data_IF_319251591845
#
_entry.id   IF_319251591845
#
_cell.length_a   1.000
_cell.length_b   1.000
_cell.length_c   1.000
_cell.angle_alpha   90.00
_cell.angle_beta   90.00
_cell.angle_gamma   90.00
#
_symmetry.space_group_name_H-M   'P 1'
#
loop_
_entity.id
_entity.type
_entity.pdbx_description
1 polymer ?
#
# COMPACT_ATOMS: atom_id res chain seq x y z
N UNK A 1 22.38 41.31 9.09
CA UNK A 1 21.95 40.00 9.16
C UNK A 1 23.16 38.85 8.46
N UNK A 2 22.57 37.78 9.69
CA UNK A 2 23.30 36.71 8.49
C UNK A 2 23.03 36.48 6.93
N UNK A 3 23.52 36.39 5.87
CA UNK A 3 23.48 36.28 5.04
C UNK A 3 23.13 34.49 4.84
N UNK A 4 21.41 34.65 4.49
CA UNK A 4 20.92 32.98 4.32
C UNK A 4 21.66 32.11 3.54
N UNK A 5 21.74 30.87 3.82
CA UNK A 5 23.03 29.61 2.87
C UNK A 5 21.75 29.82 1.25
N UNK A 6 22.65 29.35 0.54
CA UNK A 6 21.53 29.03 -0.83
C UNK A 6 20.94 28.03 -0.96
N UNK A 7 21.09 26.82 0.06
CA UNK A 7 20.12 25.88 0.38
C UNK A 7 18.74 26.30 0.99
N UNK A 8 19.08 27.14 1.89
CA UNK A 8 17.73 27.68 2.36
C UNK A 8 16.88 28.58 1.77
N UNK A 9 17.55 29.22 0.93
CA UNK A 9 16.84 29.86 0.17
C UNK A 9 16.04 28.91 -1.16
N UNK A 10 17.19 28.34 -1.85
CA UNK A 10 16.30 27.07 -2.63
C UNK A 10 15.00 26.39 -1.71
N UNK A 11 15.53 26.07 -0.16
CA UNK A 11 13.90 24.88 -0.13
C UNK A 11 13.02 26.36 0.27
N UNK A 12 13.17 27.08 1.02
CA UNK A 12 12.12 28.38 1.24
C UNK A 12 10.81 28.28 -0.28
N UNK A 13 11.93 28.63 -1.49
CA UNK A 13 11.01 28.48 -2.65
C UNK A 13 10.56 27.48 -2.76
N UNK A 14 10.93 26.42 -2.75
CA UNK A 14 10.45 25.35 -3.21
C UNK A 14 8.66 24.79 -2.27
N UNK A 15 8.89 25.19 -0.85
CA UNK A 15 8.23 25.21 0.36
C UNK A 15 6.71 25.87 -0.46
N UNK A 16 7.12 27.43 -0.84
CA UNK A 16 6.26 28.40 -1.09
C UNK A 16 5.66 27.76 -2.71
N UNK A 17 6.54 27.43 -3.46
CA UNK A 17 5.84 27.14 -5.07
C UNK A 17 4.81 25.93 -4.91
N UNK A 18 5.50 24.31 -4.51
CA UNK A 18 4.98 23.52 -4.48
C UNK A 18 4.41 22.86 -3.40
N UNK A 19 3.00 22.14 -3.51
CA UNK A 19 2.30 21.64 -2.27
C UNK A 19 3.25 19.91 -2.21
N UNK A 20 2.71 19.41 -1.01
CA UNK A 20 2.83 18.64 -0.36
C UNK A 20 2.57 17.27 -1.48
N UNK A 21 3.49 16.80 -1.99
CA UNK A 21 3.94 15.24 -2.96
C UNK A 21 3.40 15.76 -4.66
N UNK A 22 3.44 17.09 -4.72
CA UNK A 22 3.64 17.62 -6.39
C UNK A 22 5.29 17.37 -6.57
N UNK A 23 4.98 16.73 -7.36
CA UNK A 23 6.77 16.80 -8.20
C UNK A 23 6.34 18.16 -8.82
N UNK A 24 8.52 18.13 -8.78
CA UNK A 24 9.11 19.27 -9.40
C UNK A 24 9.75 18.79 -10.34
N UNK A 25 10.26 19.67 -11.52
CA UNK A 25 11.87 19.19 -12.06
C UNK A 25 12.80 19.74 -11.46
N UNK A 26 13.87 19.48 -11.63
CA UNK A 26 15.06 19.78 -11.26
C UNK A 26 15.92 20.80 -12.26
N UNK A 27 15.10 20.77 -13.85
CA UNK A 27 15.21 22.13 -14.50
C UNK A 27 14.69 23.09 -14.52
N UNK A 28 12.95 22.95 -13.38
CA UNK A 28 12.20 24.20 -13.17
C UNK A 28 13.20 25.11 -12.06
N UNK A 29 14.08 24.30 -11.28
CA UNK A 29 14.78 24.96 -10.38
C UNK A 29 15.66 25.49 -10.92
N UNK A 30 16.54 25.20 -11.74
CA UNK A 30 17.83 26.08 -12.60
C UNK A 30 16.86 27.48 -13.46
N UNK A 31 15.70 27.64 -13.45
CA UNK A 31 15.29 28.63 -14.36
C UNK A 31 14.70 29.03 -13.40
N UNK A 32 14.76 29.01 -12.16
CA UNK A 32 14.16 30.03 -11.15
C UNK A 32 15.58 30.28 -10.44
N UNK A 33 16.57 29.78 -10.73
CA UNK A 33 17.92 30.45 -9.96
C UNK A 33 19.21 30.29 -11.18
N UNK A 34 18.82 31.22 -12.22
CA UNK A 34 19.98 31.52 -13.48
C UNK A 34 20.91 31.67 -12.99
N UNK A 35 21.50 32.63 -11.57
CA UNK A 35 22.77 33.40 -10.96
C UNK A 35 23.28 31.78 -9.92
N UNK A 36 22.84 30.62 -9.68
CA UNK A 36 23.20 30.09 -9.26
C UNK A 36 24.09 28.76 -9.86
N UNK A 37 24.96 28.22 -9.89
CA UNK A 37 25.83 26.97 -10.61
C UNK A 37 24.68 25.96 -10.50
N UNK A 38 24.75 25.11 -11.68
CA UNK A 38 23.60 24.20 -11.23
C UNK A 38 24.18 22.76 -10.31
N UNK A 39 26.10 22.85 -10.80
CA UNK A 39 26.30 21.90 -9.77
C UNK A 39 25.93 22.50 -8.37
N UNK A 40 26.13 23.50 -7.95
CA UNK A 40 25.82 23.95 -6.54
C UNK A 40 23.88 23.56 -6.29
N UNK A 41 23.40 23.70 -7.10
CA UNK A 41 21.35 23.24 -7.10
C UNK A 41 21.64 22.05 -6.93
N UNK A 42 22.43 21.16 -7.82
CA UNK A 42 22.18 19.27 -7.36
C UNK A 42 22.81 19.12 -5.90
N UNK A 43 23.58 19.87 -5.31
CA UNK A 43 24.45 19.22 -4.28
C UNK A 43 23.25 19.76 -3.33
N UNK A 44 22.87 20.86 -3.34
CA UNK A 44 22.19 21.48 -2.48
C UNK A 44 20.66 20.84 -2.46
N UNK A 45 20.27 19.96 -3.13
CA UNK A 45 19.18 19.35 -3.71
C UNK A 45 19.88 17.59 -2.69
N UNK A 46 20.39 17.59 -3.02
CA UNK A 46 21.12 16.37 -2.66
C UNK A 46 20.69 16.17 -1.24
N UNK A 47 21.86 17.14 -0.87
CA UNK A 47 21.48 17.29 0.52
C UNK A 47 20.01 17.82 1.76
N UNK A 48 19.27 18.05 0.81
CA UNK A 48 17.85 18.23 1.28
C UNK A 48 17.15 17.01 1.35
N UNK A 49 17.08 15.73 0.24
CA UNK A 49 17.49 14.65 -0.23
C UNK A 49 17.67 13.99 1.03
N UNK A 50 18.56 14.15 1.31
CA UNK A 50 19.79 12.82 2.34
C UNK A 50 18.75 13.56 4.28
N UNK A 51 18.31 15.04 4.25
CA UNK A 51 18.09 15.54 5.32
C UNK A 51 16.53 15.30 5.64
N UNK A 52 16.51 14.39 4.01
CA UNK A 52 14.71 13.98 4.27
C UNK A 52 13.36 14.85 3.61
N UNK A 53 14.04 16.40 3.50
CA UNK A 53 13.03 17.36 3.54
C UNK A 53 12.71 17.81 2.02
N UNK A 54 13.59 16.63 1.55
CA UNK A 54 12.93 16.39 -0.40
C UNK A 54 12.87 14.99 -0.68
N UNK A 55 11.84 14.32 -1.32
CA UNK A 55 11.63 13.15 -1.51
C UNK A 55 11.97 12.89 -3.47
N UNK A 56 13.14 12.02 -3.69
CA UNK A 56 13.28 11.76 -4.79
C UNK A 56 12.28 10.76 -5.33
N UNK A 57 11.65 11.05 -6.51
CA UNK A 57 10.84 10.21 -7.26
C UNK A 57 11.37 9.42 -8.42
N UNK A 58 12.16 10.12 -9.36
CA UNK A 58 12.91 9.78 -10.53
C UNK A 58 14.15 10.78 -10.79
N UNK A 59 14.94 9.82 -11.39
CA UNK A 59 16.47 10.78 -11.73
C UNK A 59 15.83 11.85 -12.44
N UNK A 60 16.33 13.36 -11.54
CA UNK A 60 15.91 14.79 -11.86
C UNK A 60 14.11 15.47 -11.72
N UNK A 61 13.83 14.36 -10.56
CA UNK A 61 12.40 14.93 -10.56
C UNK A 61 11.93 14.25 -8.67
N UNK A 62 11.72 15.69 -8.34
CA UNK A 62 11.52 15.52 -6.88
C UNK A 62 10.03 16.10 -6.34
N UNK A 63 10.21 15.94 -5.06
CA UNK A 63 8.97 16.72 -4.07
C UNK A 63 8.84 17.00 -2.84
N UNK A 64 8.15 17.46 -2.22
CA UNK A 64 7.96 17.68 -0.73
C UNK A 64 7.69 16.71 0.26
N UNK A 65 8.34 16.10 1.22
CA UNK A 65 7.70 15.19 1.67
C UNK A 65 6.00 15.49 2.61
N UNK A 66 5.00 14.36 2.25
CA UNK A 66 3.97 14.72 2.85
C UNK A 66 3.90 14.49 4.28
N UNK A 67 4.19 14.78 5.60
CA UNK A 67 3.40 14.84 6.99
C UNK A 67 2.83 13.37 7.35
N UNK A 68 1.78 13.78 6.55
CA UNK A 68 0.59 12.52 6.63
C UNK A 68 0.09 11.26 6.25
N UNK A 69 1.90 11.01 5.50
CA UNK A 69 2.02 9.57 4.57
C UNK A 69 2.73 8.85 5.66
N UNK A 70 2.32 7.73 5.74
CA UNK A 70 2.62 6.54 6.40
C UNK A 70 3.80 6.20 5.98
N UNK A 71 3.95 5.89 4.06
CA UNK A 71 5.21 5.71 3.79
C UNK A 71 5.61 7.11 2.56
N UNK A 72 7.16 7.45 2.83
CA UNK A 72 7.29 8.33 2.45
C UNK A 72 8.11 8.48 0.96
N UNK A 73 7.29 8.38 0.06
CA UNK A 73 7.26 9.02 -1.29
C UNK A 73 6.20 9.39 -2.12
N UNK A 74 6.54 10.01 -2.70
CA UNK A 74 5.31 10.98 -3.93
C UNK A 74 5.63 11.17 -5.23
N UNK A 75 5.25 9.39 -6.01
CA UNK A 75 5.36 9.45 -6.95
C UNK A 75 3.76 9.38 -6.96
N UNK A 76 2.41 10.13 -7.81
CA UNK A 76 1.31 9.60 -8.10
C UNK A 76 1.68 8.34 -8.83
N UNK A 77 1.91 7.17 -8.22
CA UNK A 77 2.09 6.22 -8.65
C UNK A 77 0.74 5.34 -9.03
N UNK A 78 0.79 4.45 -10.69
CA UNK A 78 -0.36 3.71 -10.79
C UNK A 78 -1.22 3.47 -9.66
N UNK A 79 -0.47 2.73 -8.85
CA UNK A 79 -0.66 1.80 -7.58
C UNK A 79 -1.67 2.95 -6.68
N UNK A 80 -1.55 4.06 -6.49
CA UNK A 80 -1.86 4.93 -5.46
C UNK A 80 -3.66 5.20 -6.13
N UNK A 81 -3.34 5.54 -7.75
CA UNK A 81 -4.84 6.03 -8.00
C UNK A 81 -5.52 4.55 -7.66
N UNK A 82 -4.75 3.27 -7.89
CA UNK A 82 -5.90 1.97 -8.14
C UNK A 82 -6.30 2.05 -6.57
N UNK A 83 -5.48 1.96 -5.34
CA UNK A 83 -5.43 2.20 -4.09
C UNK A 83 -6.96 3.29 -3.54
N UNK A 84 -6.33 4.56 -4.33
CA UNK A 84 -7.73 5.59 -3.77
C UNK A 84 -9.33 5.10 -4.95
N UNK A 85 -9.00 4.31 -6.02
CA UNK A 85 -10.41 3.82 -6.41
C UNK A 85 -11.03 2.64 -6.02
N UNK A 86 -10.03 1.61 -5.91
CA UNK A 86 -10.26 0.35 -5.53
C UNK A 86 -10.50 -0.09 -3.81
N UNK A 87 -9.29 0.72 -2.95
CA UNK A 87 -9.32 0.13 -1.70
C UNK A 87 -9.61 1.11 -0.69
N UNK A 88 -9.32 1.95 -0.94
CA UNK A 88 -9.75 2.92 -0.12
C UNK A 88 -11.48 4.00 -0.93
N UNK A 89 -12.51 4.81 -0.44
CA UNK A 89 -13.54 5.07 -0.87
C UNK A 89 -12.59 7.10 -1.01
N UNK A 90 -13.46 7.68 -1.41
CA UNK A 90 -13.07 9.22 -1.00
C UNK A 90 -12.98 9.46 0.46
N UNK A 91 -14.26 9.01 0.80
CA UNK A 91 -13.82 9.18 2.77
C UNK A 91 -12.82 8.55 3.10
N UNK A 92 -11.86 8.14 2.95
CA UNK A 92 -10.82 7.15 3.45
C UNK A 92 -11.32 6.25 4.12
N UNK A 93 -12.42 5.25 3.92
CA UNK A 93 -12.68 3.96 4.26
C UNK A 93 -12.40 3.15 3.14
N UNK A 94 -12.10 2.03 3.92
CA UNK A 94 -11.54 0.97 3.37
C UNK A 94 -12.43 0.03 2.72
N UNK A 95 -12.55 -0.23 1.40
CA UNK A 95 -13.61 -0.65 0.37
C UNK A 95 -12.96 -2.24 -0.36
N UNK A 96 -11.90 -2.45 0.05
CA UNK A 96 -11.01 -3.23 -0.73
C UNK A 96 -9.87 -3.43 -0.18
N UNK A 97 -9.18 -4.54 -0.68
CA UNK A 97 -7.94 -5.05 -0.40
C UNK A 97 -6.95 -5.78 -1.29
N UNK A 98 -5.68 -5.68 -0.91
CA UNK A 98 -4.33 -6.78 -1.73
C UNK A 98 -4.84 -7.75 -1.57
N UNK A 99 -4.44 -8.80 -2.56
CA UNK A 99 -4.76 -10.38 -2.29
C UNK A 99 -3.75 -11.63 -2.98
N UNK A 100 -3.22 -12.33 -3.38
CA UNK A 100 -2.31 -13.41 -3.30
C UNK A 100 -1.07 -13.00 -2.99
N UNK A 101 0.09 -13.62 -3.58
CA UNK A 101 1.20 -13.18 -3.85
C UNK A 101 1.74 -12.13 -2.72
N UNK A 102 1.14 -10.68 -3.34
CA UNK A 102 1.47 -9.27 -2.26
C UNK A 102 1.47 -9.30 -0.84
N UNK A 103 -0.10 -10.77 -0.38
CA UNK A 103 -0.29 -10.84 0.59
C UNK A 103 0.40 -11.70 1.60
N UNK A 104 0.48 -12.70 0.97
CA UNK A 104 1.57 -13.42 1.23
C UNK A 104 3.14 -13.27 1.48
N UNK A 105 4.01 -12.63 0.62
CA UNK A 105 5.31 -12.07 0.82
C UNK A 105 4.66 -10.67 2.06
N UNK A 106 3.75 -10.12 2.36
CA UNK A 106 3.32 -8.89 3.36
C UNK A 106 3.46 -9.85 4.80
N UNK A 107 2.99 -10.85 4.48
CA UNK A 107 3.00 -12.07 5.76
C UNK A 107 4.36 -12.46 6.00
N UNK A 108 5.67 -12.38 4.93
CA UNK A 108 6.62 -13.47 5.07
C UNK A 108 6.44 -14.75 4.68
N UNK A 109 5.54 -14.92 3.89
CA UNK A 109 5.04 -16.27 4.14
C UNK A 109 6.05 -16.65 2.89
N UNK A 110 6.21 -15.87 1.83
CA UNK A 110 6.49 -16.23 1.01
C UNK A 110 7.99 -15.17 -0.04
N UNK A 111 9.17 -15.77 -0.43
CA UNK A 111 10.02 -14.33 -1.09
C UNK A 111 9.73 -13.81 -2.69
N UNK A 112 8.88 -15.09 -3.06
CA UNK A 112 8.17 -14.79 -4.49
C UNK A 112 7.51 -13.46 -4.38
N UNK A 113 7.62 -12.71 -5.70
CA UNK A 113 6.94 -11.75 -6.09
C UNK A 113 6.31 -11.88 -7.55
N UNK A 114 4.31 -10.89 -7.28
CA UNK A 114 4.00 -11.62 -8.48
C UNK A 114 4.20 -9.98 -9.00
N UNK A 115 4.20 -10.42 -10.83
CA UNK A 115 4.06 -8.91 -11.60
C UNK A 115 2.64 -8.53 -11.77
N UNK A 116 1.48 -9.03 -11.60
CA UNK A 116 -0.30 -8.85 -10.81
C UNK A 116 -0.35 -8.52 -10.25
N UNK A 117 -1.15 -7.39 -9.69
CA UNK A 117 -1.36 -7.20 -8.49
C UNK A 117 -2.65 -7.09 -8.13
N UNK A 118 -3.10 -8.24 -7.84
CA UNK A 118 -5.03 -8.35 -7.31
C UNK A 118 -5.41 -7.54 -6.27
N UNK A 119 -6.52 -7.45 -6.44
CA UNK A 119 -7.55 -6.71 -5.35
C UNK A 119 -9.01 -7.12 -5.29
N UNK A 120 -9.26 -6.97 -4.41
CA UNK A 120 -10.79 -6.93 -4.08
C UNK A 120 -11.45 -6.00 -3.66
N UNK A 121 -12.45 -5.89 -4.08
CA UNK A 121 -12.81 -4.71 -4.19
C UNK A 121 -15.14 -4.45 -3.94
N UNK A 122 -15.24 -3.43 -3.41
CA UNK A 122 -17.13 -3.06 -3.27
C UNK A 122 -17.53 -2.51 -4.26
N UNK A 123 -16.44 -1.67 -5.59
CA UNK A 123 -16.85 -1.13 -6.73
C UNK A 123 -17.02 -1.74 -7.62
N UNK A 124 -16.81 -3.34 -7.68
CA UNK A 124 -17.03 -4.31 -9.31
C UNK A 124 -18.16 -5.03 -8.58
N UNK A 125 -18.98 -5.25 -9.72
CA UNK A 125 -20.28 -6.34 -10.05
C UNK A 125 -19.60 -7.33 -10.85
N UNK A 126 -19.40 -8.40 -10.41
CA UNK A 126 -19.55 -9.99 -10.40
C UNK A 126 -18.30 -10.20 -11.66
N UNK A 127 -18.27 -9.57 -12.28
CA UNK A 127 -17.14 -9.32 -13.35
C UNK A 127 -15.97 -9.29 -13.46
N UNK A 128 -14.65 -10.29 -13.22
CA UNK A 128 -13.17 -10.07 -13.07
C UNK A 128 -13.29 -9.24 -14.31
N UNK A 129 -12.08 -7.75 -13.69
CA UNK A 129 -11.77 -6.98 -14.64
C UNK A 129 -10.11 -7.03 -14.43
N UNK A 130 -9.56 -7.00 -15.74
CA UNK A 130 -7.99 -6.67 -15.94
C UNK A 130 -7.77 -5.25 -16.36
N UNK A 131 -7.07 -4.85 -15.37
CA UNK A 131 -6.54 -3.29 -16.61
C UNK A 131 -5.41 -3.15 -16.27
N UNK A 132 -4.37 -2.87 -17.39
CA UNK A 132 -3.02 -2.51 -17.40
C UNK A 132 -2.71 -0.84 -16.71
N UNK A 133 -2.12 -0.67 -15.69
CA UNK A 133 -1.39 0.63 -15.46
C UNK A 133 -0.01 0.63 -15.43
N UNK A 134 -0.10 1.52 -16.06
CA UNK A 134 1.39 1.63 -16.65
C UNK A 134 1.94 0.31 -17.26
N UNK A 135 2.88 -0.50 -16.27
CA UNK A 135 3.17 -2.38 -16.90
C UNK A 135 3.25 -2.71 -15.70
N UNK A 136 2.07 -2.53 -15.05
CA UNK A 136 1.39 -3.85 -13.78
C UNK A 136 -0.05 -4.55 -14.39
N UNK A 137 0.07 -5.51 -14.37
CA UNK A 137 -1.39 -6.13 -14.79
C UNK A 137 -2.48 -5.99 -13.08
N UNK A 138 -3.14 -4.93 -13.63
CA UNK A 138 -4.15 -4.99 -12.08
C UNK A 138 -5.65 -5.99 -12.25
N UNK A 139 -5.55 -6.99 -11.39
CA UNK A 139 -6.81 -8.06 -11.57
C UNK A 139 -7.72 -7.74 -10.21
N UNK A 140 -9.03 -7.02 -10.57
CA UNK A 140 -10.30 -6.69 -9.65
C UNK A 140 -10.90 -7.17 -9.81
N UNK A 141 -11.13 -8.26 -8.51
CA UNK A 141 -12.42 -9.26 -8.71
C UNK A 141 -13.56 -8.37 -7.49
N UNK A 142 -14.85 -9.10 -7.77
CA UNK A 142 -15.75 -8.72 -6.83
C UNK A 142 -15.62 -9.47 -5.36
N UNK A 143 -15.43 -9.01 -4.06
CA UNK A 143 -15.03 -9.14 -2.93
C UNK A 143 -16.45 -10.19 -2.36
N UNK A 144 -16.08 -11.58 -1.84
CA UNK A 144 -17.52 -12.02 -1.39
C UNK A 144 -18.28 -11.34 -0.48
N UNK A 145 -17.57 -10.82 0.54
CA UNK A 145 -18.57 -10.11 1.73
C UNK A 145 -18.34 -8.65 0.87
N UNK A 146 -18.95 -7.84 1.91
CA UNK A 146 -18.66 -6.24 1.24
C UNK A 146 -17.66 -6.15 2.46
N UNK A 147 -16.52 -5.28 1.82
CA UNK A 147 -15.15 -4.57 2.33
C UNK A 147 -15.67 -3.87 3.21
N UNK A 148 -15.80 -3.27 4.55
CA UNK A 148 -15.38 -3.02 5.25
C UNK A 148 -13.89 -2.76 6.38
N UNK A 149 -13.97 -1.18 7.01
CA UNK A 149 -12.68 -1.18 7.70
C UNK A 149 -12.49 -2.04 9.14
N UNK A 150 -13.63 -2.83 9.27
CA UNK A 150 -13.39 -4.15 10.14
C UNK A 150 -13.25 -5.37 9.99
N UNK A 151 -13.30 -5.81 8.67
CA UNK A 151 -13.72 -7.16 7.88
C UNK A 151 -12.22 -7.49 7.72
N UNK A 152 -11.55 -6.38 6.77
CA UNK A 152 -11.04 -6.65 5.52
C UNK A 152 -9.71 -7.54 5.63
N UNK A 153 -8.94 -7.56 6.79
CA UNK A 153 -7.91 -8.36 7.30
C UNK A 153 -8.48 -10.20 6.78
N UNK A 154 -9.70 -9.85 7.73
CA UNK A 154 -10.44 -11.73 7.71
C UNK A 154 -10.26 -11.64 6.45
N UNK A 155 -10.84 -10.96 5.53
CA UNK A 155 -11.32 -11.83 3.98
C UNK A 155 -10.09 -11.99 3.30
N UNK A 156 -8.90 -10.77 3.45
CA UNK A 156 -7.38 -11.12 3.12
C UNK A 156 -7.21 -12.72 3.66
N UNK A 157 -7.10 -12.60 4.49
CA UNK A 157 -6.84 -14.38 5.48
C UNK A 157 -7.79 -15.51 4.63
N UNK A 158 -8.45 -15.43 4.43
CA UNK A 158 -9.52 -15.90 3.69
C UNK A 158 -9.39 -16.59 2.16
N UNK A 159 -9.35 -15.20 1.67
CA UNK A 159 -8.90 -15.76 0.23
C UNK A 159 -6.91 -16.35 -0.05
N UNK A 160 -6.47 -16.01 0.83
CA UNK A 160 -4.95 -16.29 0.57
C UNK A 160 -5.18 -17.82 0.75
N UNK A 161 -5.46 -18.30 2.05
CA UNK A 161 -6.50 -19.57 2.47
C UNK A 161 -6.97 -20.65 1.18
N UNK A 162 -7.71 -19.77 0.29
CA UNK A 162 -8.04 -20.46 -0.90
C UNK A 162 -6.95 -21.29 -1.98
N UNK A 163 -6.22 -20.58 -2.24
CA UNK A 163 -4.96 -21.03 -3.19
C UNK A 163 -3.66 -21.29 -1.90
N UNK A 164 -3.49 -21.20 0.13
CA UNK A 164 -2.51 -20.88 0.23
C UNK A 164 -1.15 -21.74 -0.23
N UNK A 165 -1.28 -23.32 -0.67
CA UNK A 165 -0.03 -24.19 -1.68
C UNK A 165 0.83 -23.25 -2.73
N UNK A 166 -0.07 -22.28 -3.35
CA UNK A 166 0.28 -21.68 -4.13
C UNK A 166 0.43 -20.48 -3.72
N UNK A 167 0.68 -19.58 -2.79
CA UNK A 167 1.32 -18.46 -2.74
C UNK A 167 1.83 -18.26 -1.47
N UNK A 168 2.41 -19.44 -0.48
CA UNK A 168 2.86 -20.00 0.41
C UNK A 168 4.22 -20.96 0.08
N UNK A 169 5.56 -20.53 1.10
CA UNK A 169 6.79 -21.36 0.58
C UNK A 169 6.77 -22.24 1.90
N UNK A 170 5.50 -21.89 3.44
CA UNK A 170 5.43 -22.22 4.17
C UNK A 170 4.40 -23.42 4.05
N UNK A 171 4.86 -24.50 5.62
CA UNK A 171 3.19 -24.98 5.76
C UNK A 171 2.30 -24.00 6.97
N UNK A 172 0.95 -24.91 6.44
CA UNK A 172 -0.10 -24.00 7.09
C UNK A 172 0.35 -23.76 8.79
N UNK A 173 0.91 -25.15 8.92
CA UNK A 173 1.20 -25.05 10.39
C UNK A 173 2.57 -24.22 10.99
N UNK A 174 3.04 -24.02 10.16
CA UNK A 174 4.31 -23.11 10.17
C UNK A 174 3.91 -21.81 10.21
N UNK A 175 2.66 -21.39 9.60
CA UNK A 175 2.25 -19.97 8.96
C UNK A 175 0.76 -19.07 10.53
N UNK A 176 0.60 -20.55 11.33
CA UNK A 176 -0.36 -20.29 11.97
C UNK A 176 -0.20 -18.88 12.95
N UNK A 177 0.93 -19.15 13.72
CA UNK A 177 1.41 -17.87 14.39
C UNK A 177 1.39 -16.77 13.71
N UNK A 178 2.12 -16.55 12.03
CA UNK A 178 1.93 -15.12 11.80
C UNK A 178 1.03 -14.64 11.17
N UNK A 179 -0.07 -15.67 10.69
CA UNK A 179 -1.41 -15.29 10.56
C UNK A 179 -2.15 -15.06 11.66
N UNK A 180 -2.01 -15.56 12.63
CA UNK A 180 -2.78 -15.04 13.75
C UNK A 180 -2.35 -13.42 14.56
N UNK A 181 -1.22 -13.54 14.54
CA UNK A 181 -0.69 -11.91 14.68
C UNK A 181 -1.20 -10.88 14.33
N UNK A 182 -1.14 -11.39 12.75
CA UNK A 182 -1.72 -10.46 11.53
C UNK A 182 -3.22 -10.73 12.05
N UNK A 183 -4.29 -11.34 12.73
CA UNK A 183 -6.07 -11.35 12.78
C UNK A 183 -6.19 -10.86 14.51
N UNK A 184 -4.83 -10.77 15.61
CA UNK A 184 -5.34 -10.49 16.86
C UNK A 184 -5.87 -9.23 16.92
N UNK A 185 -6.14 -8.44 15.98
CA UNK A 185 -6.63 -6.78 16.25
C UNK A 185 -8.18 -6.92 15.83
N UNK A 186 -8.71 -7.84 15.00
CA UNK A 186 -10.22 -8.34 14.82
C UNK A 186 -11.08 -7.83 15.75
N UNK A 187 -11.77 -6.11 15.42
CA UNK A 187 -13.34 -6.20 16.07
C UNK A 187 -13.91 -6.41 15.41
N UNK A 188 -14.49 -7.98 15.23
CA UNK A 188 -15.49 -8.70 15.14
C UNK A 188 -15.47 -9.87 16.27
N UNK A 189 -17.40 -10.05 16.11
CA UNK A 189 -18.10 -10.99 17.01
C UNK A 189 -17.56 -12.42 16.32
N UNK A 190 -17.77 -13.35 17.36
CA UNK A 190 -17.26 -14.84 16.71
C UNK A 190 -18.19 -15.13 15.40
N UNK A 191 -20.19 -14.62 15.60
CA UNK A 191 -21.10 -14.68 14.29
C UNK A 191 -20.63 -14.08 13.77
N UNK A 192 -20.12 -12.59 13.40
CA UNK A 192 -19.79 -12.26 11.99
C UNK A 192 -18.45 -12.59 11.67
N UNK A 193 -17.87 -13.49 12.43
CA UNK A 193 -16.52 -14.33 11.44
C UNK A 193 -17.14 -15.52 11.20
N UNK A 194 -18.10 -15.92 11.61
CA UNK A 194 -18.79 -17.61 11.07
C UNK A 194 -19.28 -16.90 9.99
N UNK A 195 -20.09 -16.32 9.72
CA UNK A 195 -21.03 -15.56 8.91
C UNK A 195 -20.27 -15.47 7.50
N UNK A 196 -18.65 -14.51 8.00
CA UNK A 196 -17.97 -14.22 6.95
C UNK A 196 -16.92 -15.44 6.23
N UNK A 197 -17.00 -16.39 7.33
CA UNK A 197 -16.53 -17.69 6.98
C UNK A 197 -17.25 -18.45 5.89
N UNK A 198 -18.60 -18.46 6.42
CA UNK A 198 -19.15 -19.33 5.51
C UNK A 198 -19.39 -19.21 4.12
N UNK A 199 -19.57 -17.69 3.84
CA UNK A 199 -19.52 -16.97 2.28
C UNK A 199 -17.93 -17.92 1.51
N UNK A 200 -17.29 -18.53 1.85
CA UNK A 200 -15.96 -18.73 1.30
C UNK A 200 -15.68 -20.36 1.32
N UNK A 201 -15.54 -20.89 0.01
CA UNK A 201 -15.42 -22.54 -0.45
C UNK A 201 -14.80 -23.26 0.67
N UNK A 202 -15.26 -24.26 1.19
CA UNK A 202 -15.14 -25.48 2.09
C UNK A 202 -13.76 -25.60 2.23
N UNK A 203 -12.59 -25.51 1.25
CA UNK A 203 -11.51 -25.72 1.38
C UNK A 203 -10.64 -24.73 2.41
N UNK A 204 -10.94 -23.40 2.19
CA UNK A 204 -10.63 -22.56 3.09
C UNK A 204 -11.29 -22.02 4.07
N UNK A 205 -12.79 -23.13 4.41
CA UNK A 205 -12.74 -22.94 5.81
C UNK A 205 -12.45 -24.19 6.73
N UNK A 206 -11.85 -25.14 6.14
CA UNK A 206 -11.46 -25.77 7.16
C UNK A 206 -9.91 -25.59 7.21
N UNK A 207 -9.35 -24.84 6.29
CA UNK A 207 -7.96 -24.36 6.16
C UNK A 207 -7.81 -22.86 7.31
N UNK A 208 -9.21 -22.42 7.72
CA UNK A 208 -9.46 -21.28 8.59
C UNK A 208 -9.45 -21.86 10.17
N UNK A 209 -10.02 -22.93 10.43
CA UNK A 209 -10.66 -23.92 11.78
C UNK A 209 -9.04 -24.48 11.79
N UNK A 210 -8.53 -25.55 10.98
CA UNK A 210 -6.99 -25.55 11.40
C UNK A 210 -6.32 -24.87 11.83
N UNK A 211 -6.28 -23.61 11.33
CA UNK A 211 -5.40 -22.33 12.46
C UNK A 211 -5.71 -22.08 13.50
N UNK A 212 -6.53 -22.35 14.34
CA UNK A 212 -7.00 -22.28 15.44
C UNK A 212 -8.28 -21.61 15.35
N UNK A 213 -8.92 -20.93 13.85
CA UNK A 213 -10.54 -20.62 13.99
C UNK A 213 -10.99 -19.45 14.90
N UNK A 214 -12.52 -19.30 15.10
CA UNK A 214 -12.73 -18.12 15.80
C UNK A 214 -12.30 -17.85 17.06
N UNK A 215 -11.77 -19.46 17.89
CA UNK A 215 -10.71 -19.31 18.96
C UNK A 215 -9.64 -18.54 19.11
N UNK A 216 -9.00 -18.98 18.46
CA UNK A 216 -7.26 -18.54 18.74
C UNK A 216 -6.98 -16.52 18.04
N UNK A 217 -8.38 -16.09 17.32
CA UNK A 217 -8.39 -15.00 16.89
C UNK A 217 -9.09 -13.63 17.40
N UNK A 218 -10.00 -14.14 18.73
CA UNK A 218 -10.77 -13.44 18.89
C UNK A 218 -10.66 -13.14 20.51
N UNK A 219 -9.19 -13.60 21.33
CA UNK A 219 -8.99 -13.36 22.92
C UNK A 219 -8.26 -11.98 23.25
N UNK A 220 -9.64 -11.65 23.72
CA UNK A 220 -9.32 -10.48 24.56
C UNK A 220 -9.10 -11.08 26.17
#
# INVERSE_FOLDING_TARGET
MKKKKIIDQLYDHIEKKYEFSEPFLLKEVYDTFPDVNQGTIRESIRRLHEQEKLVKSKNGVYGLPNPNRLLKTAVLNSEDAVNRKYIKNEDNDIIGYRSGFYMANALRLTTQTSSDLVIYSNKVSKKKRTIMVKNIRVVINQARVKVTSHNYKLLQVLDLLINFKKFSEYSLSDSKEIIGNYLNELNLSNEEIENIVDEYPKDAQIQFYKLGGTHAFTHK
#
